data_IF_512192910531
#
_entry.id   IF_512192910531
#
_cell.length_a   1.000
_cell.length_b   1.000
_cell.length_c   1.000
_cell.angle_alpha   90.00
_cell.angle_beta   90.00
_cell.angle_gamma   90.00
#
_symmetry.space_group_name_H-M   'P 1'
#
loop_
_entity.id
_entity.type
_entity.pdbx_description
1 polymer ?
#
# COMPACT_ATOMS: atom_id res chain seq x y z
N UNK A 1 5.79 11.32 11.78
CA UNK A 1 6.54 12.66 11.18
C UNK A 1 6.90 11.83 9.90
N UNK A 2 6.77 11.88 8.99
CA UNK A 2 7.46 11.80 7.61
C UNK A 2 8.58 13.01 7.40
N UNK A 3 9.54 12.54 7.27
CA UNK A 3 10.76 13.61 6.98
C UNK A 3 10.69 14.27 5.54
N UNK A 4 10.91 15.50 5.80
CA UNK A 4 11.15 15.96 4.02
C UNK A 4 12.32 15.15 3.74
N UNK A 5 12.66 15.50 2.22
CA UNK A 5 13.43 14.96 1.61
C UNK A 5 14.85 15.43 2.29
N UNK A 6 15.34 16.64 2.24
CA UNK A 6 16.59 17.20 2.98
C UNK A 6 16.51 16.26 4.46
N UNK A 7 15.93 16.25 5.02
CA UNK A 7 16.03 15.63 6.47
C UNK A 7 16.13 13.75 6.60
N UNK A 8 15.64 13.24 5.18
CA UNK A 8 16.20 12.03 5.25
C UNK A 8 17.44 12.01 4.49
N UNK A 9 18.10 12.78 4.12
CA UNK A 9 20.04 12.86 3.56
C UNK A 9 20.38 13.93 4.63
N UNK A 10 19.84 14.31 5.61
CA UNK A 10 20.55 14.68 6.78
C UNK A 10 20.91 13.74 7.58
N UNK A 11 19.13 13.03 8.06
CA UNK A 11 19.69 11.72 8.45
C UNK A 11 20.84 10.39 8.18
N UNK A 12 20.58 10.37 6.89
CA UNK A 12 21.82 9.44 6.70
C UNK A 12 23.26 9.73 6.55
N UNK A 13 23.37 10.91 6.46
CA UNK A 13 24.63 11.82 6.72
C UNK A 13 25.59 11.17 8.42
N UNK A 14 24.41 11.69 9.12
CA UNK A 14 24.60 11.48 10.43
C UNK A 14 24.37 9.70 11.00
N UNK A 15 23.99 8.92 10.56
CA UNK A 15 23.91 7.43 10.32
C UNK A 15 25.13 6.83 9.95
N UNK A 16 25.74 7.41 8.77
CA UNK A 16 26.93 7.24 8.19
C UNK A 16 28.26 7.14 8.76
N UNK A 17 28.24 8.63 9.43
CA UNK A 17 29.06 9.06 10.80
C UNK A 17 29.05 7.84 12.10
N UNK A 18 27.90 7.85 12.51
CA UNK A 18 27.81 6.75 13.42
C UNK A 18 28.07 5.13 13.19
N UNK A 19 28.11 4.69 12.00
CA UNK A 19 28.22 3.46 11.66
C UNK A 19 29.82 3.60 11.73
N UNK A 20 30.64 4.85 11.23
CA UNK A 20 32.16 4.82 10.54
C UNK A 20 32.69 4.24 12.24
N UNK A 21 32.20 4.74 13.23
CA UNK A 21 32.52 4.87 14.19
C UNK A 21 31.99 3.69 15.30
N UNK A 22 30.95 2.89 14.67
CA UNK A 22 30.41 1.77 15.50
C UNK A 22 30.19 0.77 14.01
N UNK A 23 30.40 0.53 13.87
CA UNK A 23 30.20 -0.73 12.49
C UNK A 23 29.30 -1.95 12.84
N UNK A 24 29.70 -2.50 13.95
CA UNK A 24 28.99 -3.43 14.04
C UNK A 24 27.90 -3.64 14.80
N UNK A 25 27.33 -2.34 15.57
CA UNK A 25 26.68 -1.82 16.79
C UNK A 25 25.12 -2.44 16.05
N UNK A 26 24.47 -3.04 16.56
CA UNK A 26 23.11 -3.36 15.72
C UNK A 26 21.77 -2.55 15.20
N UNK A 27 22.42 -1.54 16.48
CA UNK A 27 20.78 0.04 17.05
C UNK A 27 21.84 0.97 15.61
N UNK A 28 23.15 1.08 15.55
CA UNK A 28 23.46 1.59 14.46
C UNK A 28 23.31 1.54 12.74
N UNK A 29 23.29 0.28 12.65
CA UNK A 29 23.29 -0.35 11.50
C UNK A 29 21.48 -0.28 10.89
N UNK A 30 20.54 -0.55 12.01
CA UNK A 30 18.73 -0.42 11.95
C UNK A 30 18.79 0.93 11.34
N UNK A 31 19.34 2.23 12.11
CA UNK A 31 19.04 3.72 12.14
C UNK A 31 19.67 3.98 10.50
N UNK A 32 20.76 3.06 10.69
CA UNK A 32 21.17 3.34 9.04
C UNK A 32 20.50 2.36 7.96
N UNK A 33 20.06 1.34 7.83
CA UNK A 33 19.68 0.94 6.88
C UNK A 33 17.99 1.70 7.16
N UNK A 34 17.21 2.10 8.06
CA UNK A 34 15.98 2.80 7.66
C UNK A 34 16.30 4.01 7.20
N UNK A 35 17.30 4.69 7.16
CA UNK A 35 17.92 5.97 6.99
C UNK A 35 18.28 5.83 5.45
N UNK A 36 18.80 4.94 4.87
CA UNK A 36 19.22 4.65 3.61
C UNK A 36 18.32 3.96 2.63
N UNK A 37 17.37 3.34 2.97
CA UNK A 37 15.92 2.78 2.52
C UNK A 37 14.98 4.01 2.83
N UNK A 38 15.11 4.88 3.03
CA UNK A 38 14.21 6.36 3.00
C UNK A 38 14.95 6.83 2.06
N UNK A 39 15.92 7.50 2.13
CA UNK A 39 16.23 7.75 0.91
C UNK A 39 15.94 7.55 -0.57
N UNK A 40 16.30 6.28 -0.41
CA UNK A 40 16.25 5.56 -1.71
C UNK A 40 14.91 5.32 -2.13
N UNK A 41 14.02 5.24 -1.29
CA UNK A 41 12.10 4.97 -1.65
C UNK A 41 11.92 6.36 -2.29
N UNK A 42 12.81 7.51 -1.30
CA UNK A 42 11.87 8.56 -1.92
C UNK A 42 12.55 9.15 -3.12
N UNK A 43 13.94 8.89 -3.44
CA UNK A 43 14.83 9.44 -4.69
C UNK A 43 14.51 8.90 -5.82
N UNK A 44 14.28 6.79 -5.52
CA UNK A 44 14.34 6.21 -6.28
C UNK A 44 13.49 4.58 -6.24
N UNK A 45 11.99 4.91 -6.58
CA UNK A 45 11.30 4.29 -5.70
C UNK A 45 11.05 2.78 -5.73
N UNK A 46 11.86 2.03 -6.72
CA UNK A 46 12.40 0.85 -7.46
C UNK A 46 13.98 0.17 -6.97
N UNK A 47 14.77 1.65 -6.75
CA UNK A 47 16.40 1.11 -7.17
C UNK A 47 16.60 -0.12 -5.44
N UNK A 48 17.16 -1.26 -6.40
CA UNK A 48 18.06 -2.34 -5.96
C UNK A 48 17.96 -1.52 -3.97
N UNK A 49 18.57 -2.30 -2.96
CA UNK A 49 19.19 -2.12 -2.22
C UNK A 49 20.48 -2.28 -2.02
N UNK A 50 21.73 -1.64 -1.89
CA UNK A 50 23.20 -1.76 -2.49
C UNK A 50 23.84 -3.07 -1.21
N UNK A 51 24.91 -3.27 -1.72
CA UNK A 51 25.26 -4.54 -1.48
C UNK A 51 25.74 -4.46 0.22
N UNK A 52 26.27 -3.38 0.48
CA UNK A 52 26.32 -2.80 1.63
C UNK A 52 25.36 -2.81 2.85
N UNK A 53 23.78 -2.70 1.86
CA UNK A 53 22.93 -2.57 2.85
C UNK A 53 22.31 -3.88 3.00
N UNK A 54 22.79 -5.08 1.99
CA UNK A 54 22.81 -6.36 2.65
C UNK A 54 23.61 -7.08 3.07
N UNK A 55 24.73 -6.83 3.14
CA UNK A 55 25.83 -7.28 3.90
C UNK A 55 25.25 -6.25 5.49
N UNK A 56 24.95 -5.51 5.63
CA UNK A 56 24.21 -5.43 6.90
C UNK A 56 23.14 -5.83 7.52
N UNK A 57 22.11 -6.60 6.63
CA UNK A 57 20.77 -7.71 7.14
C UNK A 57 21.38 -9.12 7.65
N UNK A 58 22.94 -9.48 6.71
CA UNK A 58 23.56 -10.74 7.22
C UNK A 58 24.16 -10.38 8.23
N UNK A 59 24.69 -9.01 8.74
CA UNK A 59 25.24 -9.00 9.64
C UNK A 59 24.26 -9.02 11.15
N UNK A 60 23.38 -8.29 10.89
CA UNK A 60 22.01 -8.36 11.83
C UNK A 60 21.45 -9.95 12.14
N UNK A 61 21.57 -10.42 11.41
CA UNK A 61 20.90 -12.31 11.58
C UNK A 61 22.08 -12.24 12.26
N UNK A 62 23.45 -12.33 12.19
CA UNK A 62 24.52 -13.28 12.80
C UNK A 62 24.75 -13.15 14.35
N UNK A 63 24.50 -11.30 14.81
CA UNK A 63 25.20 -10.99 15.95
C UNK A 63 24.62 -11.68 17.33
N UNK A 64 22.89 -11.77 17.18
CA UNK A 64 22.21 -11.63 18.19
C UNK A 64 20.80 -12.35 17.77
N UNK A 65 20.21 -13.75 17.91
CA UNK A 65 18.96 -13.81 18.09
C UNK A 65 17.85 -12.73 18.53
N UNK A 66 17.70 -11.96 18.11
CA UNK A 66 17.22 -10.45 18.47
C UNK A 66 15.80 -10.27 17.57
N UNK A 67 14.34 -10.60 18.24
CA UNK A 67 13.54 -10.13 16.92
C UNK A 67 13.35 -8.70 16.32
N UNK A 68 13.34 -7.60 16.83
CA UNK A 68 13.93 -6.76 15.93
C UNK A 68 14.88 -6.31 15.21
N UNK A 69 16.08 -7.01 15.20
CA UNK A 69 16.91 -7.23 14.46
C UNK A 69 16.47 -8.05 13.08
N UNK A 70 15.86 -9.11 13.62
CA UNK A 70 15.56 -10.03 12.59
C UNK A 70 14.15 -9.23 11.58
N UNK A 71 13.40 -8.85 11.81
CA UNK A 71 12.75 -8.18 11.11
C UNK A 71 12.64 -6.83 10.37
N UNK A 72 14.34 -6.44 10.68
CA UNK A 72 14.51 -5.35 9.93
C UNK A 72 15.86 -5.84 8.40
N UNK A 73 16.10 -6.91 8.91
CA UNK A 73 16.53 -7.91 7.83
C UNK A 73 16.16 -8.05 7.08
N UNK A 74 15.05 -8.89 7.51
CA UNK A 74 13.55 -9.67 6.44
C UNK A 74 13.00 -8.48 6.06
N UNK A 75 12.65 -7.37 6.21
CA UNK A 75 12.35 -6.44 5.55
C UNK A 75 13.09 -5.60 4.34
N UNK A 76 14.22 -5.33 4.79
CA UNK A 76 15.05 -5.35 3.59
C UNK A 76 15.12 -6.27 2.18
N UNK A 77 14.99 -7.47 2.67
CA UNK A 77 15.03 -8.97 2.00
C UNK A 77 13.68 -8.92 1.18
N UNK A 78 12.38 -8.02 1.76
CA UNK A 78 11.28 -8.16 1.01
C UNK A 78 11.41 -7.39 0.53
N UNK A 79 12.09 -6.19 0.36
CA UNK A 79 11.88 -5.19 -0.17
C UNK A 79 12.35 -5.58 -1.77
N UNK A 80 13.80 -5.90 -1.60
CA UNK A 80 14.84 -6.90 -2.66
C UNK A 80 13.73 -8.03 -3.25
N UNK A 81 13.18 -8.49 -2.76
CA UNK A 81 12.32 -9.16 -3.34
C UNK A 81 11.37 -9.24 -3.96
N UNK A 82 10.74 -7.97 -3.77
CA UNK A 82 9.58 -6.87 -4.42
C UNK A 82 10.18 -6.35 -5.97
N UNK A 83 11.44 -5.77 -5.68
CA UNK A 83 11.97 -5.17 -6.98
C UNK A 83 12.54 -5.78 -7.99
N UNK A 84 13.09 -7.09 -7.45
CA UNK A 84 13.23 -8.30 -8.48
C UNK A 84 12.10 -8.68 -9.00
N UNK A 85 11.13 -8.83 -8.56
CA UNK A 85 10.18 -9.23 -9.21
C UNK A 85 9.28 -7.92 -10.07
N UNK A 86 9.11 -6.74 -9.89
CA UNK A 86 9.12 -5.69 -10.99
C UNK A 86 10.24 -5.86 -11.93
N UNK A 87 11.11 -6.10 -11.90
CA UNK A 87 12.49 -6.27 -12.91
C UNK A 87 11.97 -7.84 -13.78
N UNK A 88 10.86 -8.50 -13.72
CA UNK A 88 11.00 -9.61 -13.98
C UNK A 88 11.93 -10.99 -13.52
N UNK A 89 12.88 -10.71 -12.64
CA UNK A 89 13.93 -11.49 -12.12
C UNK A 89 13.42 -12.23 -10.89
N UNK A 90 12.45 -13.59 -11.54
CA UNK A 90 11.82 -14.01 -10.93
C UNK A 90 12.59 -15.51 -9.62
N UNK A 91 13.80 -15.65 -10.29
CA UNK A 91 14.68 -16.29 -9.87
C UNK A 91 15.57 -16.11 -8.11
N UNK A 92 15.92 -14.22 -8.77
CA UNK A 92 16.49 -13.62 -6.88
C UNK A 92 15.01 -13.18 -6.84
N UNK A 93 13.92 -12.98 -7.13
CA UNK A 93 12.98 -12.46 -6.03
C UNK A 93 12.59 -13.43 -5.31
N UNK A 94 12.06 -14.73 -5.94
CA UNK A 94 12.36 -15.65 -4.87
C UNK A 94 13.08 -16.02 -3.80
N UNK A 95 14.43 -16.13 -4.19
CA UNK A 95 15.64 -16.36 -3.00
C UNK A 95 15.68 -15.56 -2.16
N UNK A 96 14.86 -13.98 -2.37
CA UNK A 96 15.19 -12.91 -1.39
C UNK A 96 13.70 -12.98 -0.59
N UNK A 97 12.90 -13.37 -0.92
CA UNK A 97 11.33 -13.67 -0.73
C UNK A 97 11.32 -14.83 0.75
N UNK A 98 12.34 -16.07 0.50
CA UNK A 98 12.66 -17.27 1.12
C UNK A 98 13.37 -16.73 2.13
N UNK A 99 14.76 -15.81 1.85
CA UNK A 99 15.20 -15.26 3.49
C UNK A 99 14.52 -14.54 4.02
N UNK A 100 13.73 -13.74 3.53
CA UNK A 100 12.82 -12.68 4.61
C UNK A 100 11.70 -13.96 5.36
N UNK A 101 11.08 -14.63 4.62
CA UNK A 101 9.90 -15.41 5.24
C UNK A 101 11.14 -16.35 6.46
N UNK A 102 12.11 -16.92 5.88
CA UNK A 102 12.47 -17.71 7.01
C UNK A 102 13.23 -17.36 8.16
N UNK A 103 13.48 -15.67 8.28
CA UNK A 103 13.99 -15.04 9.45
C UNK A 103 12.45 -14.65 10.36
N UNK A 104 11.66 -14.34 9.11
CA UNK A 104 10.38 -13.91 10.38
C UNK A 104 9.71 -14.99 11.16
N UNK A 105 9.92 -16.27 10.84
CA UNK A 105 9.74 -18.04 11.38
C UNK A 105 10.55 -17.79 12.57
N UNK A 106 11.69 -17.15 12.62
CA UNK A 106 12.23 -17.71 13.56
C UNK A 106 12.43 -16.85 14.50
N UNK A 107 11.76 -15.08 13.77
CA UNK A 107 11.54 -13.89 14.34
C UNK A 107 10.01 -13.87 15.36
N UNK A 108 9.60 -15.03 14.62
CA UNK A 108 7.69 -15.41 15.44
C UNK A 108 8.00 -16.66 16.55
N UNK A 109 8.79 -17.29 16.80
CA UNK A 109 9.04 -18.15 17.80
C UNK A 109 9.82 -17.01 18.56
N UNK A 110 11.24 -16.26 18.72
CA UNK A 110 11.41 -15.25 19.46
C UNK A 110 10.70 -13.94 20.09
N UNK A 111 9.45 -13.81 19.47
CA UNK A 111 8.92 -12.64 19.75
C UNK A 111 8.03 -12.77 20.82
N UNK A 112 8.00 -11.96 22.25
CA UNK A 112 7.07 -12.01 23.18
C UNK A 112 5.90 -11.40 22.61
N UNK A 113 5.07 -10.98 23.59
CA UNK A 113 3.88 -10.43 23.21
C UNK A 113 4.33 -8.77 22.78
N UNK A 114 5.17 -8.00 23.38
CA UNK A 114 5.41 -6.77 21.87
C UNK A 114 4.58 -6.52 20.99
N UNK A 115 3.79 -5.92 21.26
CA UNK A 115 3.06 -5.26 20.05
C UNK A 115 3.54 -4.61 18.51
N UNK A 116 5.06 -4.19 19.12
CA UNK A 116 4.89 -3.06 17.81
C UNK A 116 5.80 -4.20 16.65
N UNK A 117 6.37 -5.50 17.60
CA UNK A 117 7.35 -6.22 16.87
C UNK A 117 6.17 -7.57 16.06
N UNK A 118 5.14 -7.77 17.15
CA UNK A 118 3.64 -8.53 16.15
C UNK A 118 3.22 -7.74 15.40
N UNK A 119 3.08 -6.34 15.64
CA UNK A 119 2.87 -5.59 14.26
C UNK A 119 3.47 -5.49 12.76
N UNK A 120 4.84 -5.47 13.42
CA UNK A 120 5.97 -5.24 12.32
C UNK A 120 5.92 -6.93 11.59
N UNK A 121 5.89 -7.55 12.47
CA UNK A 121 5.71 -9.39 11.42
C UNK A 121 4.55 -9.67 10.74
N UNK A 122 3.27 -9.46 11.06
CA UNK A 122 2.13 -9.63 10.79
C UNK A 122 2.16 -8.42 9.13
N UNK A 123 2.42 -6.87 9.08
CA UNK A 123 3.02 -6.52 8.14
C UNK A 123 3.62 -7.12 7.46
N UNK A 124 4.72 -7.75 7.46
CA UNK A 124 5.80 -8.38 6.70
C UNK A 124 5.03 -10.05 5.94
N UNK A 125 4.37 -10.48 6.58
CA UNK A 125 3.65 -11.71 6.09
C UNK A 125 2.65 -11.55 5.15
N UNK A 126 2.42 -10.57 5.55
CA UNK A 126 1.19 -9.63 4.20
C UNK A 126 1.69 -9.46 3.10
N UNK A 127 3.12 -8.71 3.14
CA UNK A 127 3.79 -8.51 2.26
C UNK A 127 4.52 -9.20 0.93
N UNK A 128 4.91 -10.80 2.08
CA UNK A 128 5.41 -11.77 1.44
C UNK A 128 4.52 -12.49 0.33
N UNK A 129 4.99 -13.53 -0.40
CA UNK A 129 4.23 -14.39 -0.69
C UNK A 129 3.44 -15.55 0.22
N UNK A 130 1.78 -15.70 -0.50
CA UNK A 130 1.44 -16.32 0.78
C UNK A 130 1.80 -17.48 1.14
N UNK A 131 2.19 -18.25 0.27
CA UNK A 131 3.20 -19.73 0.22
C UNK A 131 4.31 -19.58 1.21
N UNK A 132 4.77 -18.18 1.76
CA UNK A 132 6.10 -18.69 2.70
C UNK A 132 5.51 -18.88 3.87
N UNK A 133 4.20 -18.91 4.03
CA UNK A 133 3.65 -18.91 5.71
C UNK A 133 2.51 -19.90 5.98
N UNK A 134 2.45 -20.33 6.73
CA UNK A 134 1.60 -21.38 7.28
C UNK A 134 0.29 -20.44 8.16
N UNK A 135 -1.59 -20.89 7.90
CA UNK A 135 -2.46 -19.90 7.86
C UNK A 135 -2.50 -19.37 9.62
N UNK A 136 -2.06 -21.14 9.96
CA UNK A 136 -1.80 -20.94 11.75
C UNK A 136 -1.29 -20.32 12.25
N UNK A 137 0.12 -19.73 11.76
CA UNK A 137 0.94 -19.05 11.82
C UNK A 137 0.51 -17.54 12.09
N UNK A 138 0.13 -17.14 10.82
CA UNK A 138 -0.52 -15.77 10.43
C UNK A 138 -1.79 -15.70 11.52
N UNK A 139 -2.81 -16.91 12.38
CA UNK A 139 -4.24 -16.58 12.45
C UNK A 139 -3.23 -16.38 14.13
N UNK A 140 -2.33 -17.02 14.42
CA UNK A 140 -2.13 -17.11 16.16
C UNK A 140 -1.48 -15.00 16.13
N UNK A 141 -0.86 -14.77 15.11
CA UNK A 141 -0.48 -13.15 15.06
C UNK A 141 -1.44 -12.43 14.89
N UNK A 142 -2.39 -12.57 14.16
CA UNK A 142 -3.89 -11.81 14.40
C UNK A 142 -4.31 -12.02 15.62
N UNK A 143 -4.53 -13.27 16.15
CA UNK A 143 -5.46 -13.43 17.50
C UNK A 143 -4.69 -12.44 18.34
N UNK A 144 -3.08 -12.74 18.50
CA UNK A 144 -2.94 -12.08 19.57
C UNK A 144 -2.58 -10.33 19.23
N UNK A 145 -3.04 -9.76 18.43
CA UNK A 145 -3.69 -8.58 17.80
C UNK A 145 -4.84 -8.00 18.21
N UNK A 146 -5.70 -8.56 17.84
CA UNK A 146 -7.07 -8.64 17.74
C UNK A 146 -7.83 -7.61 18.79
N UNK A 147 -6.62 -8.31 19.97
CA UNK A 147 -7.54 -7.15 21.17
C UNK A 147 -7.00 -5.59 21.48
N UNK A 148 -5.85 -5.58 21.16
CA UNK A 148 -4.85 -4.38 20.88
C UNK A 148 -5.83 -2.62 20.58
N UNK A 149 -5.70 -2.09 21.40
CA UNK A 149 -6.43 -0.87 20.83
C UNK A 149 -5.28 0.19 20.35
N UNK A 150 -4.81 0.09 19.04
CA UNK A 150 -4.05 0.69 18.20
C UNK A 150 -4.01 0.89 17.05
N UNK A 151 -4.37 2.51 16.59
CA UNK A 151 -4.48 2.96 15.44
C UNK A 151 -3.08 1.85 14.20
N UNK A 152 -2.11 1.59 14.33
CA UNK A 152 -1.08 0.93 13.92
C UNK A 152 -1.44 -0.48 13.68
N UNK A 153 -2.14 -0.79 14.69
CA UNK A 153 -2.70 -2.20 14.77
C UNK A 153 -4.04 -2.31 13.76
N UNK A 154 -4.79 -2.26 13.76
CA UNK A 154 -6.22 -1.50 13.21
C UNK A 154 -5.58 -1.61 11.75
N UNK A 155 -4.35 -0.66 11.05
CA UNK A 155 -4.39 -0.39 10.19
C UNK A 155 -3.53 -2.01 9.09
N UNK A 156 -2.94 -2.61 10.91
CA UNK A 156 -2.16 -4.32 9.71
C UNK A 156 -3.13 -5.23 9.57
N UNK A 157 -4.38 -5.35 10.82
CA UNK A 157 -5.09 -6.29 10.77
C UNK A 157 -6.31 -5.85 9.50
N UNK A 158 -6.65 -4.25 9.69
CA UNK A 158 -7.52 -4.15 8.17
C UNK A 158 -6.70 -4.58 6.62
N UNK A 159 -5.17 -4.86 6.56
CA UNK A 159 -4.31 -4.88 5.55
C UNK A 159 -4.60 -6.38 5.50
N UNK A 160 -4.75 -7.28 6.55
CA UNK A 160 -4.59 -8.55 6.48
C UNK A 160 -6.04 -8.93 5.93
N UNK A 161 -7.02 -8.30 6.09
CA UNK A 161 -8.46 -8.84 6.14
C UNK A 161 -8.81 -8.70 4.89
N UNK A 162 -7.79 -7.43 4.02
CA UNK A 162 -8.17 -6.95 2.69
C UNK A 162 -6.90 -8.18 1.63
N UNK A 163 -5.97 -8.35 2.07
CA UNK A 163 -5.17 -8.85 1.26
C UNK A 163 -5.38 -10.08 1.37
N UNK A 164 -5.40 -11.28 2.38
CA UNK A 164 -4.43 -12.87 2.62
C UNK A 164 -6.25 -12.99 2.93
N UNK A 165 -7.27 -13.09 3.85
CA UNK A 165 -8.79 -13.25 3.77
C UNK A 165 -9.61 -12.89 2.66
N UNK A 166 -9.41 -11.47 2.31
CA UNK A 166 -10.41 -10.93 1.36
C UNK A 166 -11.83 -10.93 1.96
N UNK A 167 -11.81 -10.53 3.48
CA UNK A 167 -12.97 -10.62 3.90
C UNK A 167 -13.04 -8.62 4.31
N UNK A 168 -14.04 -8.05 3.13
CA UNK A 168 -14.03 -6.70 2.77
C UNK A 168 -14.61 -6.43 4.37
N UNK A 169 -15.47 -6.60 4.48
CA UNK A 169 -16.64 -6.25 5.98
C UNK A 169 -15.51 -6.00 6.99
N UNK A 170 -14.71 -7.30 7.36
CA UNK A 170 -13.72 -6.81 8.83
C UNK A 170 -12.62 -6.10 8.42
N UNK A 171 -12.26 -5.91 6.88
CA UNK A 171 -11.09 -5.04 6.46
C UNK A 171 -11.44 -3.55 6.95
N UNK A 172 -12.79 -3.37 6.29
CA UNK A 172 -13.32 -2.05 6.65
C UNK A 172 -13.53 -1.51 7.74
N UNK A 173 -13.97 -2.52 8.57
CA UNK A 173 -13.83 -2.36 10.57
C UNK A 173 -12.64 -1.20 10.90
N UNK A 174 -11.71 -2.92 10.12
CA UNK A 174 -10.42 -2.40 11.11
C UNK A 174 -9.82 -0.76 10.13
N UNK A 175 -9.97 -0.69 8.77
CA UNK A 175 -9.38 0.18 8.56
C UNK A 175 -10.48 1.61 8.40
N UNK A 176 -11.37 1.68 9.24
CA UNK A 176 -12.27 2.74 9.77
C UNK A 176 -11.96 2.86 10.77
N UNK A 177 -11.35 2.58 11.91
CA UNK A 177 -10.58 2.76 12.91
C UNK A 177 -9.34 3.47 12.72
N UNK A 178 -8.96 2.97 12.22
CA UNK A 178 -7.53 3.36 11.67
C UNK A 178 -7.53 4.78 11.04
N UNK A 179 -8.58 4.95 10.24
CA UNK A 179 -9.03 6.17 9.41
C UNK A 179 -9.21 7.50 10.89
N UNK A 180 -10.43 7.14 11.65
CA UNK A 180 -10.69 7.74 12.47
C UNK A 180 -9.78 8.57 13.37
N UNK A 181 -8.35 7.59 13.74
CA UNK A 181 -6.99 7.80 14.46
C UNK A 181 -6.29 8.67 13.47
N UNK A 182 -6.57 9.25 12.12
CA UNK A 182 -5.84 10.29 11.44
C UNK A 182 -4.84 9.19 10.90
N UNK A 183 -4.69 7.99 10.26
CA UNK A 183 -3.89 7.32 9.78
C UNK A 183 -4.40 7.36 8.20
N UNK A 184 -3.47 8.09 7.41
CA UNK A 184 -3.99 8.39 6.09
C UNK A 184 -3.77 6.73 5.07
N UNK A 185 -2.91 5.95 5.44
CA UNK A 185 -2.88 4.79 4.95
C UNK A 185 -3.65 4.10 4.96
N UNK A 186 -4.68 3.88 6.24
CA UNK A 186 -6.04 3.35 6.63
C UNK A 186 -7.27 4.19 5.67
N UNK A 187 -6.98 5.06 5.58
CA UNK A 187 -8.22 6.20 5.04
C UNK A 187 -8.02 5.60 3.24
N UNK A 188 -6.66 5.08 2.52
CA UNK A 188 -6.55 5.50 1.20
C UNK A 188 -7.07 3.59 0.86
N UNK A 189 -6.47 2.85 1.78
CA UNK A 189 -7.40 1.50 1.79
C UNK A 189 -8.44 1.13 2.21
N UNK A 190 -9.39 2.10 2.88
CA UNK A 190 -10.36 1.81 3.12
C UNK A 190 -11.41 2.07 1.52
N UNK A 191 -11.04 3.50 1.50
CA UNK A 191 -11.96 3.82 -0.31
C UNK A 191 -11.35 2.77 -1.24
N UNK A 192 -10.16 1.62 -1.12
CA UNK A 192 -10.27 0.62 -1.93
C UNK A 192 -11.04 -0.89 -1.87
N UNK A 193 -11.43 -0.69 -0.03
CA UNK A 193 -12.34 -1.39 0.26
C UNK A 193 -14.12 -1.06 -0.41
N UNK A 194 -14.30 0.23 -0.18
CA UNK A 194 -15.47 0.55 -0.68
C UNK A 194 -15.87 0.45 -1.77
N UNK A 195 -14.60 0.55 -2.77
CA UNK A 195 -14.54 0.76 -4.27
C UNK A 195 -14.34 -1.16 -4.35
N UNK A 196 -14.56 -2.03 -4.00
CA UNK A 196 -14.51 -3.75 -3.98
C UNK A 196 -15.83 -4.16 -3.15
N UNK A 197 -16.68 -3.03 -2.26
CA UNK A 197 -18.00 -3.78 -1.35
C UNK A 197 -19.06 -3.28 -2.57
N UNK A 198 -19.05 -2.46 -3.36
CA UNK A 198 -20.05 -1.51 -4.47
C UNK A 198 -18.90 -0.37 -5.68
N UNK A 199 -20.01 -0.91 -6.75
CA UNK A 199 -19.20 -0.22 -7.96
C UNK A 199 -19.24 0.86 -7.36
N UNK A 200 -17.84 1.37 -8.41
CA UNK A 200 -17.23 2.91 -8.06
C UNK A 200 -17.91 3.48 -8.59
N UNK A 201 -18.97 3.74 -9.64
CA UNK A 201 -20.16 4.88 -9.85
C UNK A 201 -20.91 5.35 -8.68
N UNK A 202 -21.19 4.44 -7.66
CA UNK A 202 -22.32 4.45 -6.72
C UNK A 202 -21.57 4.78 -5.83
N UNK A 203 -20.60 4.87 -5.42
CA UNK A 203 -19.53 5.19 -4.35
C UNK A 203 -18.75 6.46 -4.39
N UNK A 204 -19.11 7.54 -3.53
CA UNK A 204 -18.97 9.02 -3.90
C UNK A 204 -17.34 9.19 -3.65
N UNK A 205 -16.74 8.88 -4.93
CA UNK A 205 -15.17 8.53 -4.51
C UNK A 205 -14.46 9.45 -4.73
N UNK A 206 -14.55 10.83 -5.72
CA UNK A 206 -14.34 12.28 -5.81
C UNK A 206 -14.65 12.51 -4.45
N UNK A 207 -15.81 12.96 -3.82
CA UNK A 207 -16.11 13.94 -2.88
C UNK A 207 -15.46 12.98 -2.01
N UNK A 208 -15.77 11.69 -1.41
CA UNK A 208 -14.49 11.20 -0.18
C UNK A 208 -13.11 11.68 -0.45
N UNK A 209 -12.36 12.03 -1.45
CA UNK A 209 -10.83 12.09 -2.24
C UNK A 209 -11.17 14.03 -1.33
N UNK A 210 -12.31 14.53 -2.36
CA UNK A 210 -11.60 16.01 -2.08
C UNK A 210 -11.85 16.35 -0.06
N UNK A 211 -12.95 14.96 0.33
CA UNK A 211 -12.81 15.02 1.86
C UNK A 211 -11.04 15.29 2.82
N UNK A 212 -10.56 14.39 2.00
CA UNK A 212 -9.66 13.48 2.69
C UNK A 212 -8.79 14.61 2.47
N UNK A 213 -8.31 15.55 0.94
CA UNK A 213 -7.69 16.18 1.01
C UNK A 213 -7.39 17.62 1.83
N UNK A 214 -8.66 18.05 2.21
CA UNK A 214 -9.12 19.05 3.41
C UNK A 214 -8.29 18.44 4.56
N UNK A 215 -8.40 17.47 4.84
CA UNK A 215 -7.80 16.47 5.83
C UNK A 215 -6.33 16.99 5.98
N UNK A 216 -6.15 16.12 4.77
CA UNK A 216 -4.25 15.70 5.17
C UNK A 216 -3.87 16.76 4.33
N UNK A 217 -2.72 17.73 5.10
CA UNK A 217 -2.76 19.43 4.58
C UNK A 217 -0.75 18.55 3.88
N UNK A 218 -0.61 17.40 4.45
CA UNK A 218 0.70 17.09 3.58
C UNK A 218 0.92 17.21 2.22
N UNK A 219 1.83 17.68 1.00
CA UNK A 219 1.81 18.28 -0.46
C UNK A 219 1.69 16.76 -0.75
N UNK A 220 2.56 15.44 0.11
CA UNK A 220 2.41 14.15 -0.64
C UNK A 220 1.53 13.24 -0.70
N UNK A 221 1.14 13.63 0.63
CA UNK A 221 -0.64 12.85 0.66
C UNK A 221 -1.54 13.58 -0.34
N UNK A 222 -1.62 15.05 -0.67
CA UNK A 222 -1.81 15.74 -1.53
C UNK A 222 -1.67 15.04 -2.95
N UNK A 223 -1.02 15.16 -3.52
CA UNK A 223 -0.80 14.27 -4.78
C UNK A 223 -1.43 12.90 -4.67
N UNK A 224 -0.77 12.54 -3.76
CA UNK A 224 -1.55 11.31 -3.97
C UNK A 224 -3.31 11.02 -4.22
N UNK A 225 -3.91 11.65 -3.13
CA UNK A 225 -5.21 11.94 -3.41
C UNK A 225 -5.74 12.26 -4.21
N UNK A 226 -4.85 13.23 -5.63
CA UNK A 226 -5.07 14.29 -6.04
C UNK A 226 -4.97 13.08 -7.42
N UNK A 227 -3.98 12.48 -7.54
CA UNK A 227 -3.76 11.56 -8.31
C UNK A 227 -4.75 10.44 -8.65
N UNK A 228 -5.44 9.99 -7.40
CA UNK A 228 -6.68 9.10 -7.40
C UNK A 228 -8.26 9.79 -8.41
N UNK A 229 -8.40 11.27 -8.01
CA UNK A 229 -8.90 11.48 -8.78
C UNK A 229 -9.38 12.16 -10.14
N UNK A 230 -7.74 12.08 -10.59
CA UNK A 230 -6.94 12.39 -11.94
C UNK A 230 -7.42 10.57 -12.97
N UNK A 231 -7.66 9.99 -11.95
CA UNK A 231 -7.11 8.51 -12.37
C UNK A 231 -8.76 8.62 -12.88
N UNK A 232 -10.01 8.86 -11.66
CA UNK A 232 -10.96 8.54 -11.69
C UNK A 232 -11.73 9.55 -12.83
N UNK A 233 -11.69 10.43 -12.83
CA UNK A 233 -11.95 11.50 -14.10
C UNK A 233 -11.44 11.00 -15.82
N UNK A 234 -10.15 10.37 -15.67
CA UNK A 234 -9.31 9.79 -16.81
C UNK A 234 -10.34 8.82 -17.20
N UNK A 235 -10.88 8.16 -16.76
CA UNK A 235 -10.68 6.55 -16.71
C UNK A 235 -12.06 6.19 -16.82
N UNK A 236 -12.96 7.06 -15.55
CA UNK A 236 -14.49 6.69 -15.36
C UNK A 236 -15.94 7.40 -16.54
N UNK A 237 -15.37 9.12 -15.91
CA UNK A 237 -16.18 10.14 -16.14
C UNK A 237 -15.90 10.27 -17.71
N UNK A 238 -14.38 10.57 -18.32
CA UNK A 238 -13.58 11.46 -19.10
C UNK A 238 -14.39 12.34 -19.28
N UNK A 239 -14.03 13.00 -18.55
CA UNK A 239 -14.29 14.59 -17.97
C UNK A 239 -13.43 15.82 -18.10
N UNK A 240 -13.15 16.58 -19.80
CA UNK A 240 -12.13 17.07 -19.59
C UNK A 240 -11.97 18.28 -18.63
N UNK A 241 -12.84 19.57 -18.51
CA UNK A 241 -12.92 20.22 -17.32
C UNK A 241 -12.58 20.11 -16.01
N UNK A 242 -12.86 18.86 -15.63
CA UNK A 242 -12.10 18.17 -14.57
C UNK A 242 -11.26 17.40 -14.34
N UNK A 243 -10.80 17.20 -15.40
CA UNK A 243 -9.06 16.68 -15.66
C UNK A 243 -8.18 17.78 -15.51
N UNK A 244 -8.51 19.13 -16.38
CA UNK A 244 -7.81 19.95 -16.44
C UNK A 244 -7.67 20.86 -14.77
N UNK A 245 -8.91 20.92 -14.30
CA UNK A 245 -8.81 21.42 -13.25
C UNK A 245 -7.90 20.57 -11.93
N UNK A 246 -8.36 19.50 -11.57
CA UNK A 246 -7.33 18.69 -10.85
C UNK A 246 -6.13 18.81 -11.22
N UNK A 247 -6.08 18.67 -12.50
CA UNK A 247 -4.07 18.44 -12.79
C UNK A 247 -3.89 19.96 -12.51
N UNK A 248 -4.26 21.14 -12.76
CA UNK A 248 -3.87 22.11 -12.10
C UNK A 248 -3.44 22.12 -10.62
N UNK A 249 -4.64 21.56 -9.87
CA UNK A 249 -4.46 21.36 -8.03
C UNK A 249 -3.02 20.49 -7.95
N UNK A 250 -3.02 19.67 -8.95
CA UNK A 250 -1.53 18.87 -8.86
C UNK A 250 -0.46 19.33 -9.16
N UNK A 251 -0.46 20.13 -10.22
CA UNK A 251 0.57 21.29 -10.50
C UNK A 251 0.95 21.76 -9.87
N UNK A 252 -0.09 23.03 -9.00
CA UNK A 252 0.17 24.00 -8.01
C UNK A 252 0.80 23.64 -6.24
N UNK A 253 0.71 22.13 -5.91
CA UNK A 253 1.49 21.64 -4.79
C UNK A 253 3.06 21.97 -5.18
N UNK A 254 3.38 21.92 -3.63
CA UNK A 254 4.48 22.52 -3.30
C UNK A 254 5.57 21.87 -2.94
N UNK A 255 5.78 21.14 -4.19
CA UNK A 255 6.77 19.68 -4.34
C UNK A 255 7.65 19.53 -6.11
N UNK A 256 8.54 19.27 -5.46
CA UNK A 256 9.43 18.88 -6.96
C UNK A 256 8.95 18.54 -7.95
N UNK A 257 8.79 18.99 -9.11
CA UNK A 257 8.60 18.20 -10.81
C UNK A 257 8.89 16.85 -10.77
N UNK A 258 10.24 16.41 -10.51
CA UNK A 258 10.16 15.41 -10.74
C UNK A 258 9.29 14.33 -9.59
N UNK A 259 9.37 14.42 -8.51
CA UNK A 259 8.67 13.33 -7.46
C UNK A 259 7.08 13.84 -8.07
N UNK A 260 6.73 14.88 -8.50
CA UNK A 260 5.28 14.83 -9.43
C UNK A 260 5.01 13.65 -10.43
N UNK A 261 5.99 13.88 -11.42
CA UNK A 261 6.18 13.20 -12.47
C UNK A 261 6.31 11.35 -12.28
N UNK A 262 7.35 11.46 -11.05
CA UNK A 262 7.19 9.84 -10.53
C UNK A 262 5.92 9.78 -9.73
N UNK A 263 5.44 10.46 -9.46
CA UNK A 263 3.54 9.32 -8.16
C UNK A 263 3.08 9.30 -9.97
N UNK A 264 2.81 10.11 -11.10
CA UNK A 264 2.02 10.12 -11.88
C UNK A 264 2.32 8.16 -12.47
N UNK A 265 3.78 8.34 -12.67
CA UNK A 265 4.40 6.93 -13.21
C UNK A 265 4.26 5.90 -12.79
N UNK A 266 3.98 5.73 -11.39
CA UNK A 266 3.24 4.84 -10.57
C UNK A 266 2.25 4.62 -9.96
N UNK A 267 1.16 5.76 -10.38
CA UNK A 267 -0.09 5.64 -9.34
C UNK A 267 -1.03 4.60 -9.94
N UNK A 268 -1.48 4.14 -9.04
CA UNK A 268 -2.52 2.96 -9.74
C UNK A 268 -3.63 3.23 -8.92
N UNK A 269 -4.62 2.64 -9.24
CA UNK A 269 -6.06 3.41 -8.97
C UNK A 269 -6.61 2.51 -8.08
N UNK A 270 -7.40 2.80 -7.02
CA UNK A 270 -7.91 2.03 -5.88
C UNK A 270 -9.30 1.46 -6.13
N UNK A 271 -9.59 1.52 -7.55
CA UNK A 271 -10.31 0.68 -8.25
C UNK A 271 -10.40 0.18 -9.11
N UNK A 272 -10.63 -0.96 -10.24
CA UNK A 272 -10.60 -1.77 -10.98
C UNK A 272 -8.73 -1.92 -10.95
N UNK A 273 -8.27 -2.71 -9.99
CA UNK A 273 -7.38 -2.70 -9.40
C UNK A 273 -6.46 -3.71 -10.23
N UNK A 274 -6.57 -4.45 -11.17
CA UNK A 274 -5.82 -4.71 -12.31
C UNK A 274 -5.36 -4.35 -13.37
N UNK A 275 -5.60 -2.99 -14.23
CA UNK A 275 -6.17 -2.50 -15.18
C UNK A 275 -4.31 -1.97 -15.43
N UNK A 276 -3.36 -1.47 -14.29
CA UNK A 276 -2.43 -0.51 -14.45
C UNK A 276 -1.44 -1.24 -13.61
N UNK A 277 -0.94 -2.21 -13.78
CA UNK A 277 0.05 -3.24 -13.36
C UNK A 277 1.22 -2.46 -13.59
N UNK A 278 1.25 -1.94 -14.77
CA UNK A 278 2.58 -1.37 -15.12
C UNK A 278 2.67 0.10 -15.00
N UNK A 279 3.80 0.64 -14.28
CA UNK A 279 4.61 1.76 -14.80
C UNK A 279 4.61 2.57 -16.06
N UNK A 280 4.38 3.86 -15.59
CA UNK A 280 3.64 4.90 -16.75
C UNK A 280 2.05 4.70 -17.67
N UNK A 281 1.25 3.70 -17.74
CA UNK A 281 0.20 3.61 -18.31
C UNK A 281 -0.59 4.64 -17.74
N UNK A 282 -0.89 4.80 -16.65
CA UNK A 282 -1.85 5.96 -16.44
C UNK A 282 -1.69 7.32 -17.06
N UNK A 283 0.33 8.06 -17.10
CA UNK A 283 0.27 8.88 -17.53
C UNK A 283 0.72 9.27 -18.24
N UNK A 284 0.77 7.93 -19.76
CA UNK A 284 0.34 7.72 -21.59
C UNK A 284 -1.11 8.45 -21.00
N UNK A 285 -2.05 7.61 -20.54
CA UNK A 285 -3.34 7.83 -20.99
C UNK A 285 -3.86 9.25 -20.26
N UNK A 286 -3.62 9.39 -19.71
CA UNK A 286 -3.43 10.89 -18.79
C UNK A 286 -2.81 12.37 -20.21
N UNK A 287 -1.91 11.77 -20.62
CA UNK A 287 -1.21 12.59 -21.87
C UNK A 287 -1.47 12.64 -23.13
N UNK A 288 -2.20 11.40 -23.22
CA UNK A 288 -3.50 10.84 -24.66
C UNK A 288 -4.48 11.85 -24.59
N UNK A 289 -5.62 12.09 -23.34
CA UNK A 289 -6.61 12.31 -23.00
C UNK A 289 -6.49 14.44 -23.41
N UNK A 290 -5.08 14.74 -22.62
CA UNK A 290 -4.87 15.88 -22.53
C UNK A 290 -4.42 16.46 -24.17
N UNK A 291 -4.01 15.46 -24.98
CA UNK A 291 -3.57 16.02 -26.05
C UNK A 291 -5.15 16.00 -27.10
N UNK A 292 -6.09 15.19 -26.75
CA UNK A 292 -7.41 15.30 -27.41
C UNK A 292 -8.28 16.18 -27.12
N UNK A 293 -8.07 16.95 -25.71
CA UNK A 293 -8.99 18.13 -24.98
C UNK A 293 -8.47 19.31 -25.73
N UNK A 294 -6.86 19.35 -25.65
CA UNK A 294 -6.04 20.71 -26.25
C UNK A 294 -6.77 21.06 -28.24
N UNK A 295 -7.04 19.56 -28.76
CA UNK A 295 -7.56 19.95 -29.95
C UNK A 295 -8.60 19.94 -30.85
N UNK A 296 -9.38 19.71 -29.03
CA UNK A 296 -10.86 20.04 -29.45
C UNK A 296 -11.57 21.16 -28.54
N UNK A 297 -10.82 21.61 -28.16
CA UNK A 297 -11.69 23.30 -27.69
C UNK A 297 -10.87 23.77 -27.56
N UNK A 298 -11.52 25.43 -27.39
CA UNK A 298 -10.97 26.69 -27.06
C UNK A 298 -10.13 27.04 -25.93
N UNK A 299 -9.14 26.44 -25.66
CA UNK A 299 -8.62 26.54 -24.01
C UNK A 299 -8.19 28.22 -23.59
N UNK A 300 -8.43 28.69 -22.60
CA UNK A 300 -8.16 29.66 -21.62
C UNK A 300 -6.79 29.69 -21.68
N UNK A 301 -6.40 30.94 -21.45
CA UNK A 301 -4.65 31.23 -21.18
C UNK A 301 -4.66 30.20 -19.98
N UNK A 302 -5.20 29.99 -18.95
CA UNK A 302 -4.95 29.50 -17.56
C UNK A 302 -4.88 27.97 -18.44
N UNK A 303 -5.72 27.68 -18.43
CA UNK A 303 -5.71 25.88 -19.19
C UNK A 303 -4.61 25.39 -20.10
N UNK A 304 -3.87 26.53 -21.21
CA UNK A 304 -2.96 26.53 -21.79
C UNK A 304 -1.70 26.35 -20.79
N UNK A 305 -1.38 27.51 -19.97
CA UNK A 305 -0.23 26.86 -19.08
C UNK A 305 -0.26 25.90 -18.45
N UNK A 306 -1.48 25.47 -17.89
CA UNK A 306 -1.58 24.04 -17.32
C UNK A 306 -0.98 22.85 -17.72
N UNK A 307 -1.47 23.20 -19.47
CA UNK A 307 -0.81 21.88 -20.26
C UNK A 307 0.77 22.11 -20.40
N UNK A 308 1.13 23.46 -20.56
CA UNK A 308 2.46 23.50 -20.96
C UNK A 308 3.56 23.58 -19.51
N UNK A 309 3.32 23.58 -18.32
CA UNK A 309 3.69 23.34 -17.04
C UNK A 309 3.73 21.58 -17.40
N UNK A 310 2.34 20.46 -17.67
CA UNK A 310 2.59 19.06 -17.58
C UNK A 310 3.78 18.88 -18.81
N UNK A 311 3.73 19.65 -19.78
CA UNK A 311 4.82 18.94 -20.81
C UNK A 311 6.14 19.46 -20.04
N UNK A 312 6.67 20.24 -19.42
CA UNK A 312 7.65 20.34 -18.94
C UNK A 312 8.26 18.95 -17.82
N UNK A 313 6.74 19.03 -16.96
CA UNK A 313 7.01 17.69 -16.17
C UNK A 313 7.19 16.60 -17.49
N UNK A 314 6.55 16.26 -18.10
CA UNK A 314 6.92 15.04 -19.02
C UNK A 314 7.98 15.26 -20.03
N UNK A 315 8.86 16.22 -20.13
CA UNK A 315 9.93 15.90 -20.37
C UNK A 315 11.05 16.34 -19.59
N UNK A 316 11.09 16.07 -18.19
CA UNK A 316 12.05 15.48 -17.00
C UNK A 316 12.58 14.09 -17.32
N UNK A 317 13.67 13.91 -16.92
CA UNK A 317 14.40 13.13 -17.08
C UNK A 317 14.35 12.05 -15.67
N UNK A 318 14.37 10.80 -15.62
CA UNK A 318 13.98 10.00 -14.39
C UNK A 318 14.67 8.80 -14.93
N UNK A 319 15.45 8.71 -14.15
CA UNK A 319 16.75 7.47 -14.25
C UNK A 319 16.00 5.84 -13.93
N UNK A 320 14.71 6.17 -13.44
CA UNK A 320 13.74 4.88 -13.00
C UNK A 320 13.24 3.93 -14.21
N UNK A 321 13.96 4.45 -15.57
CA UNK A 321 13.42 4.26 -16.70
C UNK A 321 14.04 2.97 -17.20
N UNK A 322 14.52 1.74 -16.49
CA UNK A 322 15.19 0.53 -16.62
C UNK A 322 14.29 -0.35 -16.26
N UNK A 323 12.43 -0.61 -16.37
CA UNK A 323 11.27 -1.05 -16.55
C UNK A 323 11.46 -1.28 -18.02
N UNK A 324 11.81 -2.82 -18.55
CA UNK A 324 11.96 -3.48 -19.86
C UNK A 324 10.63 -3.19 -20.66
N UNK A 325 10.84 -2.20 -21.30
CA UNK A 325 9.44 -1.62 -22.20
C UNK A 325 9.11 -2.96 -23.34
N UNK A 326 10.30 -3.69 -23.41
CA UNK A 326 9.99 -4.80 -24.60
C UNK A 326 9.70 -6.02 -23.85
N UNK A 327 8.25 -6.12 -24.04
CA UNK A 327 7.63 -7.84 -24.34
C UNK A 327 6.39 -7.59 -24.08
N UNK A 328 5.31 -7.39 -25.04
CA UNK A 328 4.02 -7.73 -25.37
C UNK A 328 3.90 -8.99 -24.27
N UNK A 329 3.56 -8.84 -23.22
CA UNK A 329 2.62 -10.09 -22.35
C UNK A 329 0.90 -9.17 -22.02
N UNK A 330 0.29 -10.37 -23.63
CA UNK A 330 -0.95 -10.56 -23.59
C UNK A 330 -1.79 -11.33 -22.94
N UNK A 331 -1.96 -10.81 -21.39
CA UNK A 331 -2.66 -11.92 -20.46
C UNK A 331 -3.48 -12.34 -21.14
N UNK A 332 -3.98 -14.28 -21.24
CA UNK A 332 -4.63 -14.74 -22.02
C UNK A 332 -5.44 -14.31 -21.51
N UNK A 333 -6.95 -14.21 -21.65
CA UNK A 333 -8.44 -13.84 -20.61
C UNK A 333 -8.68 -15.31 -20.36
N UNK A 334 -7.86 -15.10 -19.01
CA UNK A 334 -8.90 -16.62 -18.47
C UNK A 334 -9.99 -15.86 -18.07
N UNK A 335 -11.40 -16.31 -18.53
CA UNK A 335 -12.71 -15.87 -18.15
C UNK A 335 -12.95 -16.75 -17.10
N UNK A 336 -12.67 -16.73 -15.83
CA UNK A 336 -12.68 -17.74 -15.09
C UNK A 336 -13.65 -16.82 -13.71
N UNK A 337 -13.77 -15.66 -13.77
CA UNK A 337 -14.38 -14.98 -12.93
C UNK A 337 -16.20 -14.68 -12.75
N UNK A 338 -16.67 -14.78 -14.05
CA UNK A 338 -17.78 -14.32 -14.19
C UNK A 338 -18.64 -15.24 -13.27
N UNK A 339 -18.10 -16.78 -12.26
CA UNK A 339 -19.03 -17.10 -11.60
C UNK A 339 -18.73 -17.25 -10.05
N UNK A 340 -18.98 -16.05 -9.65
CA UNK A 340 -19.36 -15.22 -7.93
C UNK A 340 -19.75 -14.16 -7.70
N UNK A 341 -20.60 -14.19 -8.65
CA UNK A 341 -21.72 -12.89 -7.95
C UNK A 341 -22.54 -13.40 -6.81
N UNK A 342 -22.22 -13.27 -5.73
CA UNK A 342 -22.84 -13.47 -4.52
C UNK A 342 -24.62 -12.51 -4.44
N UNK A 343 -25.09 -13.53 -5.05
CA UNK A 343 -26.75 -13.27 -5.00
C UNK A 343 -26.89 -12.33 -3.57
N UNK A 344 -26.63 -11.51 -3.14
CA UNK A 344 -27.77 -10.66 -2.19
C UNK A 344 -29.13 -10.58 -2.19
N UNK A 345 -29.94 -11.89 -2.63
CA UNK A 345 -31.35 -11.55 -2.20
C UNK A 345 -31.55 -12.21 -1.22
N UNK A 346 -31.96 -11.53 -0.33
CA UNK A 346 -33.29 -12.11 0.96
C UNK A 346 -33.48 -13.38 1.30
N UNK A 347 -32.81 -13.92 2.20
CA UNK A 347 -33.11 -14.71 2.99
C UNK A 347 -34.18 -14.41 3.88
N UNK A 348 -35.74 -14.43 3.22
CA UNK A 348 -36.79 -14.38 4.24
C UNK A 348 -36.16 -15.59 5.22
N UNK A 349 -36.45 -15.31 6.62
CA UNK A 349 -37.38 -16.33 7.60
C UNK A 349 -38.67 -17.01 7.24
N UNK A 350 -38.90 -18.31 7.52
CA UNK A 350 -39.75 -19.08 7.85
C UNK A 350 -39.43 -20.49 7.67
N UNK A 351 -39.34 -20.79 8.63
CA UNK A 351 -40.08 -21.61 9.98
C UNK A 351 -41.05 -22.67 9.32
N UNK A 352 -40.16 -24.21 9.73
CA UNK A 352 -40.89 -25.37 10.18
C UNK A 352 -40.56 -26.45 10.54
N UNK A 353 -40.13 -26.77 11.95
CA UNK A 353 -40.66 -28.03 12.26
C UNK A 353 -40.01 -29.41 11.86
N UNK A 354 -39.78 -30.43 12.66
CA UNK A 354 -39.69 -29.98 14.28
C UNK A 354 -39.17 -31.92 14.40
N UNK A 355 -38.84 -32.20 16.01
CA UNK A 355 -38.86 -32.26 17.26
C UNK A 355 -38.34 -33.24 17.85
N UNK A 356 -37.81 -32.24 19.18
CA UNK A 356 -38.15 -32.92 20.45
C UNK A 356 -36.98 -33.91 20.76
N UNK A 357 -36.54 -33.43 21.92
CA UNK A 357 -36.32 -33.93 23.65
C UNK A 357 -34.62 -33.59 24.08
N UNK A 358 -35.24 -33.10 25.19
CA UNK A 358 -35.79 -32.70 26.04
C UNK A 358 -34.94 -32.34 27.94
N UNK A 359 -35.26 -31.55 28.62
CA UNK A 359 -34.33 -30.85 29.88
C UNK A 359 -33.44 -29.47 29.90
N UNK A 360 -34.29 -28.99 31.03
CA UNK A 360 -34.82 -29.23 31.61
C UNK A 360 -35.87 -27.35 32.43
N UNK A 361 -36.62 -28.27 33.48
CA UNK A 361 -37.81 -27.03 33.77
C UNK A 361 -37.23 -26.05 34.74
N UNK A 362 -37.97 -24.68 34.27
CA UNK A 362 -37.88 -23.69 35.14
C UNK A 362 -38.98 -24.24 36.87
N UNK A 363 -39.01 -24.04 38.22
CA UNK A 363 -39.77 -23.35 38.54
C UNK A 363 -39.45 -22.39 39.45
N UNK A 364 -40.31 -20.99 39.40
CA UNK A 364 -40.66 -20.68 40.59
C UNK A 364 -41.83 -19.56 40.43
N UNK A 365 -43.02 -20.74 41.12
CA UNK A 365 -44.54 -19.84 41.35
C UNK A 365 -44.40 -18.57 41.95
N UNK A 366 -45.48 -17.73 41.74
CA UNK A 366 -45.30 -16.10 42.45
C UNK A 366 -46.16 -16.84 43.68
N UNK A 367 -45.96 -16.17 45.50
CA UNK A 367 -46.32 -16.27 46.17
C UNK A 367 -47.26 -15.15 46.44
N UNK A 368 -48.08 -15.19 47.41
CA UNK A 368 -48.00 -14.67 49.24
C UNK A 368 -47.26 -15.73 49.65
#
# INVERSE_FOLDING_TARGET
MEYPPKGNVIALNFADQARALHPTEPEWIIVWLKAKGRVRRYGQSFAMPGDDEIDAAKMLCSIKRNPSHLIRASQLYNEAGYINKLKNNHNESTKFFKLSSDIIKISIELVNDDVNQLNSLLLTCIECPNECFSSSMIENLVTKLSSVKNSCVDQVLGLYYLKYEKDYVKAKMYLSRGMAAGQFSSSMQLIKVECLLQPVNQFPFVKTLSMMYEVFQNPNRRLIIISQILLYYTIIENNPKQILWYLKLYLDEDIEDTFKKRNLIFTRPLFYTDRYCRPNKFLNELSVNLKKIMNNNDLSKEEKNTFDRFNKILKLNIDDNHFNDNKTFVPKNNDSWRKKRVDLSEKKCNESHQQKNESWRRKRDPKP
#
